data_IF_525146351105
#
_entry.id   IF_525146351105
#
_cell.length_a   1.000
_cell.length_b   1.000
_cell.length_c   1.000
_cell.angle_alpha   90.00
_cell.angle_beta   90.00
_cell.angle_gamma   90.00
#
_symmetry.space_group_name_H-M   'P 1'
#
loop_
_entity.id
_entity.type
_entity.pdbx_description
1 polymer ?
#
# COMPACT_ATOMS: atom_id res chain seq x y z
N UNK A 1 -17.47 -18.12 -29.62
CA UNK A 1 -16.29 -17.60 -28.85
C UNK A 1 -16.30 -18.00 -27.69
N UNK A 2 -15.16 -18.42 -27.39
CA UNK A 2 -14.79 -19.21 -25.94
C UNK A 2 -14.76 -18.46 -24.64
N UNK A 3 -15.89 -18.94 -23.76
CA UNK A 3 -15.63 -17.87 -23.05
C UNK A 3 -14.00 -17.73 -21.84
N UNK A 4 -13.57 -17.12 -21.67
CA UNK A 4 -12.48 -16.95 -21.46
C UNK A 4 -12.21 -17.65 -19.60
N UNK A 5 -11.63 -18.39 -19.61
CA UNK A 5 -11.23 -19.14 -18.19
C UNK A 5 -10.68 -18.01 -17.48
N UNK A 6 -12.04 -17.46 -16.19
CA UNK A 6 -11.65 -16.93 -15.21
C UNK A 6 -12.20 -17.46 -14.09
N UNK A 7 -11.51 -17.75 -13.00
CA UNK A 7 -11.73 -18.21 -11.47
C UNK A 7 -12.63 -16.57 -10.98
N UNK A 8 -14.27 -17.57 -10.52
CA UNK A 8 -14.78 -16.09 -9.60
C UNK A 8 -13.67 -15.68 -8.43
N UNK A 9 -14.71 -14.39 -8.29
CA UNK A 9 -13.48 -13.65 -7.15
C UNK A 9 -13.13 -14.34 -5.75
N UNK A 10 -11.87 -13.43 -5.89
CA UNK A 10 -10.52 -14.15 -5.57
C UNK A 10 -10.67 -14.51 -4.00
N UNK A 11 -10.23 -15.90 -4.05
CA UNK A 11 -10.09 -16.40 -2.23
C UNK A 11 -8.87 -15.81 -2.01
N UNK A 12 -8.16 -15.47 -0.83
CA UNK A 12 -6.97 -15.23 -0.78
C UNK A 12 -6.24 -16.21 -1.39
N UNK A 13 -5.35 -15.60 -2.62
CA UNK A 13 -4.51 -15.47 -3.11
C UNK A 13 -3.18 -15.71 -2.70
N UNK A 14 -1.87 -16.77 -2.49
CA UNK A 14 -0.88 -16.73 -1.61
C UNK A 14 0.12 -15.96 -3.22
N UNK A 15 -0.37 -16.49 -4.04
CA UNK A 15 0.53 -16.48 -5.18
C UNK A 15 -0.30 -15.58 -6.10
N UNK A 16 0.58 -14.42 -7.09
CA UNK A 16 0.01 -13.88 -8.37
C UNK A 16 -1.11 -14.48 -9.43
N UNK A 17 -2.06 -14.20 -9.31
CA UNK A 17 -3.13 -14.98 -10.09
C UNK A 17 -3.75 -13.44 -10.90
N UNK A 18 -3.64 -14.31 -12.65
CA UNK A 18 -4.53 -13.36 -13.18
C UNK A 18 -6.32 -13.83 -13.36
N UNK A 19 -6.56 -12.91 -13.20
CA UNK A 19 -8.07 -12.75 -12.91
C UNK A 19 -9.16 -12.12 -14.11
N UNK A 20 -10.25 -11.97 -13.13
CA UNK A 20 -11.41 -11.44 -14.36
C UNK A 20 -10.61 -9.22 -13.92
N UNK A 21 -10.70 -9.33 -12.99
CA UNK A 21 -10.57 -8.00 -12.63
C UNK A 21 -9.06 -7.46 -12.56
N UNK A 22 -8.01 -8.99 -13.38
CA UNK A 22 -6.79 -8.20 -13.53
C UNK A 22 -5.30 -9.23 -12.81
N UNK A 23 -4.54 -8.57 -12.19
CA UNK A 23 -3.46 -9.48 -11.82
C UNK A 23 -3.42 -9.21 -10.06
N UNK A 24 -3.71 -10.10 -9.34
CA UNK A 24 -4.36 -10.19 -8.10
C UNK A 24 -3.04 -11.02 -7.35
N UNK A 25 -2.92 -10.02 -5.98
CA UNK A 25 -1.97 -10.77 -4.96
C UNK A 25 -2.38 -10.77 -4.04
N UNK A 26 -2.96 -11.78 -3.04
CA UNK A 26 -3.80 -11.61 -1.55
C UNK A 26 -5.23 -11.48 -1.77
N UNK A 27 -5.70 -10.35 -1.95
CA UNK A 27 -6.99 -9.57 -2.21
C UNK A 27 -6.68 -8.75 -2.49
N UNK A 28 -5.34 -7.63 -3.14
CA UNK A 28 -5.14 -7.18 -3.84
C UNK A 28 -4.75 -7.15 -4.90
N UNK A 29 -5.69 -6.29 -5.63
CA UNK A 29 -5.41 -6.11 -7.83
C UNK A 29 -4.06 -5.15 -7.46
N UNK A 30 -3.24 -5.78 -8.05
CA UNK A 30 -1.73 -4.99 -8.71
C UNK A 30 -1.85 -4.19 -9.77
N UNK A 31 -2.83 -4.89 -10.81
CA UNK A 31 -2.78 -4.28 -12.54
C UNK A 31 -4.37 -4.72 -12.72
N UNK A 32 -5.22 -3.67 -12.76
CA UNK A 32 -6.21 -4.11 -13.09
C UNK A 32 -6.67 -4.68 -14.26
N UNK A 33 -7.83 -5.18 -14.88
CA UNK A 33 -8.17 -5.38 -16.31
C UNK A 33 -8.96 -4.65 -16.83
N UNK A 34 -8.67 -3.65 -18.00
CA UNK A 34 -9.28 -3.24 -18.31
C UNK A 34 -9.89 -3.50 -19.93
N UNK A 35 -10.55 -2.83 -20.85
CA UNK A 35 -11.26 -3.20 -21.74
C UNK A 35 -11.04 -1.83 -22.90
N UNK A 36 -10.19 -2.29 -23.97
CA UNK A 36 -10.33 -1.28 -24.68
C UNK A 36 -11.07 -1.00 -25.44
N UNK A 37 -11.93 0.06 -26.49
CA UNK A 37 -12.77 0.54 -27.56
C UNK A 37 -12.95 -0.67 -27.87
N UNK A 38 -11.54 -1.21 -28.57
CA UNK A 38 -12.33 -2.47 -29.52
C UNK A 38 -12.45 -3.89 -28.97
N UNK A 39 -12.68 -3.57 -27.60
CA UNK A 39 -13.37 -4.76 -26.70
C UNK A 39 -12.03 -5.75 -26.65
N UNK A 40 -10.62 -5.67 -26.55
CA UNK A 40 -9.48 -6.25 -26.25
C UNK A 40 -9.53 -6.03 -24.65
N UNK A 41 -9.05 -7.09 -23.83
CA UNK A 41 -8.76 -7.02 -22.41
C UNK A 41 -7.30 -6.38 -22.15
N UNK A 42 -6.69 -5.45 -21.49
CA UNK A 42 -5.75 -4.88 -20.81
C UNK A 42 -5.52 -4.74 -20.29
N UNK A 43 -4.03 -4.97 -19.26
CA UNK A 43 -3.75 -4.78 -18.07
C UNK A 43 -2.91 -3.27 -17.96
N UNK A 44 -3.85 -2.86 -17.25
CA UNK A 44 -3.51 -1.25 -16.78
C UNK A 44 -2.17 -1.68 -16.19
N UNK A 45 -1.01 -1.59 -16.33
CA UNK A 45 0.32 -1.47 -16.31
C UNK A 45 0.94 -0.22 -16.45
N UNK A 46 0.65 0.41 -16.94
CA UNK A 46 1.33 1.85 -17.63
C UNK A 46 0.63 2.88 -17.35
N UNK A 47 1.89 3.68 -16.39
CA UNK A 47 1.27 4.96 -15.41
C UNK A 47 0.89 4.24 -14.14
N UNK A 48 1.02 3.14 -13.80
CA UNK A 48 0.78 2.21 -12.44
C UNK A 48 1.61 1.67 -12.31
N UNK A 49 3.09 1.54 -12.72
CA UNK A 49 4.29 0.93 -12.30
C UNK A 49 4.82 1.61 -10.91
N UNK A 50 5.06 2.93 -10.53
CA UNK A 50 4.80 3.04 -9.28
C UNK A 50 4.64 2.50 -8.28
N UNK A 51 3.24 2.28 -8.41
CA UNK A 51 2.34 1.69 -7.44
C UNK A 51 2.12 0.15 -7.37
N UNK A 52 2.60 -0.32 -8.53
CA UNK A 52 2.66 -1.96 -8.35
C UNK A 52 4.26 -2.32 -7.63
N UNK A 53 5.23 -1.54 -8.30
CA UNK A 53 6.27 -1.63 -7.44
C UNK A 53 6.44 -1.42 -6.37
N UNK A 54 5.83 -0.74 -5.57
CA UNK A 54 5.64 0.01 -4.06
C UNK A 54 4.70 -1.55 -3.50
N UNK A 55 3.79 -1.69 -3.99
CA UNK A 55 2.81 -2.89 -3.68
C UNK A 55 3.74 -3.81 -3.17
N UNK A 56 4.35 -4.28 -4.57
CA UNK A 56 5.18 -5.79 -4.64
C UNK A 56 6.66 -5.32 -3.47
N UNK A 57 7.10 -4.56 -3.03
CA UNK A 57 7.87 -4.32 -2.67
C UNK A 57 7.63 -3.88 -0.87
N UNK A 58 6.66 -3.64 -1.12
CA UNK A 58 6.27 -3.91 0.83
C UNK A 58 5.63 -5.31 1.32
N UNK A 59 4.81 -6.04 0.21
CA UNK A 59 4.89 -7.29 0.24
C UNK A 59 6.19 -8.19 0.42
N UNK A 60 7.21 -7.62 0.02
CA UNK A 60 8.75 -8.38 0.42
C UNK A 60 9.26 -8.22 1.34
N UNK A 61 8.90 -6.78 1.86
CA UNK A 61 9.77 -6.12 2.82
C UNK A 61 11.38 -5.63 2.46
N UNK A 62 11.05 -5.50 0.74
CA UNK A 62 12.41 -5.36 -0.18
C UNK A 62 11.92 -4.70 -1.51
N UNK A 63 12.88 -3.98 -2.03
CA UNK A 63 12.71 -3.28 -3.30
C UNK A 63 12.43 -4.63 -4.57
N UNK A 64 11.32 -4.98 -5.18
CA UNK A 64 11.79 -5.75 -6.25
C UNK A 64 12.33 -5.43 -6.98
N UNK A 65 12.58 -6.80 -8.06
CA UNK A 65 13.92 -5.94 -9.45
C UNK A 65 13.11 -5.47 -10.48
N UNK A 66 13.54 -4.40 -11.07
CA UNK A 66 12.85 -3.81 -11.94
C UNK A 66 12.19 -4.60 -13.07
N UNK A 67 12.95 -5.43 -13.56
CA UNK A 67 12.14 -6.96 -14.54
C UNK A 67 11.21 -7.19 -14.42
N UNK A 68 10.77 -7.33 -13.32
CA UNK A 68 9.22 -7.58 -12.68
C UNK A 68 8.39 -6.95 -13.56
N UNK A 69 8.47 -5.49 -13.60
CA UNK A 69 7.68 -4.50 -14.11
C UNK A 69 7.51 -4.78 -15.74
N UNK A 70 9.09 -5.38 -16.26
CA UNK A 70 9.18 -5.34 -17.74
C UNK A 70 8.00 -6.96 -17.97
N UNK A 71 8.38 -7.64 -16.94
CA UNK A 71 7.47 -8.71 -17.28
C UNK A 71 6.00 -8.90 -17.33
N UNK A 72 5.28 -8.05 -16.22
CA UNK A 72 4.23 -7.36 -16.49
C UNK A 72 2.98 -6.50 -17.49
N UNK A 73 4.35 -5.84 -18.09
CA UNK A 73 4.17 -5.71 -19.48
C UNK A 73 4.23 -6.21 -20.72
N UNK A 74 4.75 -7.41 -20.36
CA UNK A 74 4.76 -9.19 -21.49
C UNK A 74 3.53 -9.19 -20.92
N UNK A 75 3.22 -9.45 -19.79
CA UNK A 75 2.05 -9.97 -19.47
C UNK A 75 0.55 -9.14 -20.05
N UNK A 76 0.88 -7.80 -19.96
CA UNK A 76 -0.41 -7.25 -20.36
C UNK A 76 0.10 -7.32 -21.93
N UNK A 77 0.96 -7.19 -22.70
CA UNK A 77 0.77 -7.23 -24.18
C UNK A 77 0.30 -8.74 -24.56
N UNK A 78 0.46 -10.05 -24.10
CA UNK A 78 -0.27 -10.92 -24.31
C UNK A 78 -1.41 -10.60 -24.17
N UNK A 79 -2.06 -10.22 -23.13
CA UNK A 79 -3.46 -10.21 -22.70
C UNK A 79 -4.21 -9.26 -24.35
N UNK A 80 -3.33 -8.02 -24.69
CA UNK A 80 -4.06 -7.02 -25.61
C UNK A 80 -4.26 -7.70 -26.92
N UNK A 81 -3.29 -9.09 -26.91
CA UNK A 81 -2.94 -9.65 -28.74
C UNK A 81 -4.16 -11.39 -28.46
N UNK A 82 -4.98 -11.34 -27.27
CA UNK A 82 -5.87 -12.18 -26.83
C UNK A 82 -5.28 -13.25 -26.42
N UNK A 83 -3.68 -13.40 -25.91
CA UNK A 83 -3.33 -14.89 -25.74
C UNK A 83 -3.23 -14.83 -24.55
N UNK A 84 -4.48 -15.33 -23.91
CA UNK A 84 -4.44 -15.47 -22.34
C UNK A 84 -3.47 -16.83 -21.84
N UNK A 85 -3.00 -17.82 -22.78
CA UNK A 85 -2.33 -18.82 -22.48
C UNK A 85 -1.20 -18.29 -22.43
N UNK A 86 -0.58 -17.82 -23.10
CA UNK A 86 0.97 -17.01 -22.80
C UNK A 86 0.65 -16.17 -21.88
N UNK A 87 0.16 -14.98 -21.54
CA UNK A 87 0.09 -14.38 -20.58
C UNK A 87 -0.20 -14.90 -19.35
N UNK A 88 -0.69 -15.69 -18.75
CA UNK A 88 -0.43 -17.01 -17.64
C UNK A 88 0.78 -17.47 -17.11
N UNK A 89 1.38 -17.86 -19.09
CA UNK A 89 3.03 -18.25 -18.44
C UNK A 89 3.90 -17.38 -18.32
N UNK A 90 3.62 -16.35 -19.42
CA UNK A 90 4.60 -15.23 -18.81
C UNK A 90 4.56 -14.91 -17.55
N UNK A 91 3.25 -14.54 -16.45
CA UNK A 91 2.83 -13.90 -15.26
C UNK A 91 3.92 -15.44 -14.37
N UNK A 92 3.28 -16.27 -14.40
CA UNK A 92 4.39 -17.50 -13.95
C UNK A 92 5.18 -17.27 -13.68
N UNK A 93 6.30 -17.08 -15.21
CA UNK A 93 8.00 -17.00 -15.10
C UNK A 93 7.97 -15.63 -14.42
N UNK A 94 7.59 -14.54 -14.58
CA UNK A 94 7.56 -13.33 -13.36
C UNK A 94 8.43 -13.93 -12.26
N UNK A 95 7.84 -15.10 -12.09
CA UNK A 95 8.63 -15.71 -10.01
C UNK A 95 7.90 -14.63 -9.25
N UNK A 96 6.60 -14.09 -9.25
CA UNK A 96 6.25 -13.06 -7.98
C UNK A 96 6.27 -13.93 -7.16
N UNK A 97 7.29 -13.18 -5.81
CA UNK A 97 7.17 -14.25 -4.81
C UNK A 97 5.84 -14.74 -4.13
N UNK A 98 5.37 -15.75 -3.75
CA UNK A 98 4.41 -15.65 -3.16
C UNK A 98 3.97 -14.89 -1.67
N UNK A 99 3.50 -14.93 -1.49
CA UNK A 99 2.91 -14.07 0.64
C UNK A 99 3.68 -15.38 1.18
N UNK A 100 4.20 -14.37 1.97
CA UNK A 100 5.07 -16.16 2.93
C UNK A 100 4.40 -16.39 4.21
N UNK A 101 2.94 -15.13 4.41
CA UNK A 101 2.34 -15.78 5.58
C UNK A 101 1.37 -14.22 5.81
N UNK A 102 0.27 -13.95 6.73
CA UNK A 102 -0.89 -12.96 7.11
C UNK A 102 -0.45 -11.68 7.04
N UNK A 103 1.06 -11.45 7.65
CA UNK A 103 1.89 -10.42 7.61
C UNK A 103 2.01 -9.62 6.10
N UNK A 104 2.54 -10.43 5.29
CA UNK A 104 2.81 -9.84 3.77
C UNK A 104 1.58 -9.26 3.25
N UNK A 105 0.25 -10.11 2.91
CA UNK A 105 -0.86 -9.38 3.18
C UNK A 105 -0.99 -8.45 3.46
N UNK A 106 -1.38 -8.04 4.86
CA UNK A 106 -1.62 -7.42 6.13
C UNK A 106 -0.72 -6.10 5.10
N UNK A 107 0.58 -6.04 4.97
CA UNK A 107 1.54 -4.82 4.32
C UNK A 107 1.15 -4.66 3.19
N UNK A 108 0.28 -5.57 2.01
CA UNK A 108 -0.21 -5.12 0.94
C UNK A 108 -1.27 -4.37 1.32
N UNK A 109 -2.04 -4.93 2.06
CA UNK A 109 -3.66 -3.99 2.09
C UNK A 109 -3.50 -2.40 2.94
N UNK A 110 -2.29 -2.57 3.63
CA UNK A 110 -1.72 -1.20 3.82
C UNK A 110 -1.54 -0.24 3.39
N UNK A 111 -0.37 -0.97 2.32
CA UNK A 111 0.07 -0.02 1.08
C UNK A 111 -1.13 0.48 0.34
N UNK A 112 -1.83 -0.43 -0.43
CA UNK A 112 -3.00 -0.22 -1.06
C UNK A 112 -4.23 1.19 -0.37
N UNK A 113 -4.58 0.77 0.99
CA UNK A 113 -5.31 1.73 1.11
C UNK A 113 -4.31 3.27 1.42
N UNK A 114 -3.47 3.40 1.48
CA UNK A 114 -2.39 4.44 1.25
C UNK A 114 -2.44 5.00 0.29
N UNK A 115 -2.06 4.24 -0.88
CA UNK A 115 -2.10 4.81 -2.44
C UNK A 115 -3.71 5.18 -2.79
N UNK A 116 -4.44 4.50 -2.23
CA UNK A 116 -6.24 5.00 -2.33
C UNK A 116 -6.43 6.60 -1.76
N UNK A 117 -5.58 7.17 -0.91
CA UNK A 117 -5.36 8.06 0.18
C UNK A 117 -4.72 8.97 -1.25
N UNK A 118 -3.54 8.48 -2.17
CA UNK A 118 -2.87 9.69 -2.63
C UNK A 118 -1.68 9.84 -2.30
N UNK A 119 -1.42 9.06 -1.13
CA UNK A 119 0.28 8.92 -0.76
C UNK A 119 1.09 8.40 -1.69
N UNK A 120 2.25 9.31 -1.82
CA UNK A 120 2.96 9.02 -2.97
C UNK A 120 3.80 7.13 -2.98
N UNK A 121 3.82 6.52 -3.82
CA UNK A 121 4.57 4.81 -3.74
C UNK A 121 5.84 5.35 -2.84
N UNK A 122 6.92 6.13 -3.23
CA UNK A 122 7.80 6.75 -2.56
C UNK A 122 8.02 6.61 -1.03
N UNK A 123 6.96 7.69 -0.84
CA UNK A 123 6.59 7.51 0.64
C UNK A 123 6.19 6.52 1.23
N UNK A 124 5.76 5.91 0.86
CA UNK A 124 5.23 4.49 1.08
C UNK A 124 6.58 3.26 1.29
N UNK A 125 6.87 3.56 0.59
CA UNK A 125 8.46 2.67 0.78
C UNK A 125 9.55 3.18 1.63
N UNK A 126 9.87 4.68 1.80
CA UNK A 126 10.23 5.40 2.59
C UNK A 126 10.03 5.21 4.29
N UNK A 127 9.15 4.98 4.09
CA UNK A 127 8.34 4.88 5.99
C UNK A 127 8.62 3.29 6.12
N UNK A 128 8.11 2.26 5.15
CA UNK A 128 9.26 1.23 5.37
C UNK A 128 10.28 0.88 5.13
N UNK A 129 11.17 1.42 5.34
CA UNK A 129 12.55 1.27 5.36
C UNK A 129 13.38 0.41 4.33
N UNK A 130 12.36 0.65 3.38
CA UNK A 130 12.71 0.14 1.91
C UNK A 130 13.59 0.95 1.38
N UNK A 131 15.06 0.81 1.73
CA UNK A 131 16.45 1.83 1.37
C UNK A 131 16.35 0.83 -0.22
N UNK A 132 17.40 1.75 -0.90
CA UNK A 132 17.36 1.27 -2.32
C UNK A 132 16.18 0.85 -3.86
N UNK A 133 15.24 1.04 -2.99
CA UNK A 133 13.53 1.37 -4.06
C UNK A 133 14.47 2.17 -5.03
N UNK A 134 14.47 1.81 -5.98
CA UNK A 134 15.66 1.78 -7.22
C UNK A 134 14.70 3.63 -7.59
N UNK A 135 15.91 4.67 -7.43
CA UNK A 135 15.39 5.98 -7.29
C UNK A 135 15.10 6.23 -8.68
N UNK A 136 16.01 5.35 -9.71
CA UNK A 136 15.74 5.30 -11.46
C UNK A 136 13.82 5.69 -11.92
N UNK A 137 13.51 4.40 -10.82
CA UNK A 137 12.01 4.01 -11.26
C UNK A 137 11.13 5.30 -10.91
N UNK A 138 11.43 6.38 -9.99
CA UNK A 138 10.89 7.67 -9.74
C UNK A 138 11.80 8.43 -10.18
N UNK A 139 12.64 8.58 -10.81
CA UNK A 139 13.38 9.82 -11.55
C UNK A 139 12.54 10.53 -12.15
N UNK A 140 11.99 11.74 -11.20
CA UNK A 140 10.56 12.48 -11.56
C UNK A 140 11.50 12.99 -13.45
N UNK A 141 10.41 12.80 -14.55
CA UNK A 141 10.24 13.05 -15.86
C UNK A 141 11.61 13.97 -16.27
N UNK A 142 12.69 13.09 -16.66
CA UNK A 142 13.47 13.63 -17.05
C UNK A 142 13.63 15.57 -17.67
N UNK A 143 14.08 16.31 -16.79
CA UNK A 143 13.88 17.80 -17.11
C UNK A 143 15.08 17.68 -18.48
N UNK A 144 14.84 17.94 -19.15
CA UNK A 144 15.96 18.34 -20.67
C UNK A 144 16.32 18.86 -20.46
N UNK A 145 15.56 20.16 -19.78
CA UNK A 145 16.42 21.87 -18.77
C UNK A 145 17.61 21.60 -17.93
N UNK A 146 17.55 20.61 -17.59
CA UNK A 146 18.40 20.18 -16.42
C UNK A 146 19.59 19.25 -17.04
N UNK A 147 19.70 18.97 -17.97
CA UNK A 147 20.45 17.78 -18.51
C UNK A 147 20.97 18.60 -20.01
N UNK A 148 21.01 19.76 -20.27
CA UNK A 148 21.30 20.31 -21.49
C UNK A 148 22.32 19.59 -22.70
N UNK A 149 21.54 19.21 -23.68
CA UNK A 149 22.44 18.26 -24.50
C UNK A 149 23.20 19.44 -25.73
N UNK A 150 24.35 19.00 -25.94
CA UNK A 150 25.11 19.86 -26.85
C UNK A 150 24.09 19.31 -28.29
N UNK A 151 24.54 20.46 -29.22
CA UNK A 151 23.65 20.72 -30.66
C UNK A 151 23.65 19.22 -31.53
N UNK A 152 24.84 18.40 -30.84
CA UNK A 152 24.63 16.74 -31.42
C UNK A 152 24.07 15.63 -30.72
N UNK A 153 23.41 16.49 -29.82
CA UNK A 153 22.59 15.46 -28.89
C UNK A 153 23.47 14.48 -27.65
N UNK A 154 24.66 15.07 -27.70
CA UNK A 154 25.85 14.26 -26.76
C UNK A 154 25.19 15.23 -25.73
N UNK A 155 25.41 14.86 -24.22
CA UNK A 155 25.53 15.09 -22.81
C UNK A 155 26.73 16.23 -23.06
N UNK A 156 26.38 17.61 -22.86
CA UNK A 156 27.53 18.44 -22.72
C UNK A 156 28.68 18.14 -21.72
N UNK A 157 29.66 17.38 -22.05
CA UNK A 157 30.45 17.22 -21.24
C UNK A 157 31.16 18.01 -20.72
N UNK A 158 30.85 18.66 -19.61
CA UNK A 158 31.25 19.83 -18.37
C UNK A 158 32.23 18.99 -17.90
N UNK A 159 33.23 19.29 -18.32
CA UNK A 159 34.24 18.35 -16.99
C UNK A 159 34.15 18.78 -15.53
N UNK A 160 33.81 17.97 -15.24
CA UNK A 160 34.64 17.89 -13.75
C UNK A 160 35.28 16.83 -13.30
N UNK A 161 36.77 17.20 -13.23
CA UNK A 161 37.72 16.76 -12.97
C UNK A 161 37.39 15.56 -11.98
N UNK A 162 38.00 14.71 -12.24
CA UNK A 162 38.36 13.51 -11.19
C UNK A 162 39.93 14.30 -10.63
N UNK A 163 39.78 14.85 -9.79
CA UNK A 163 40.59 14.93 -8.60
C UNK A 163 40.25 16.50 -7.89
N UNK A 164 39.57 16.19 -6.73
CA UNK A 164 39.53 16.51 -5.55
C UNK A 164 38.54 16.15 -4.49
N UNK A 165 39.40 15.84 -3.46
CA UNK A 165 38.68 16.03 -2.00
C UNK A 165 37.80 15.14 -1.51
N UNK A 166 37.51 13.71 -1.46
CA UNK A 166 37.43 13.02 -0.29
C UNK A 166 37.67 13.18 1.51
N UNK A 167 36.50 14.28 1.40
CA UNK A 167 36.77 14.94 2.75
C UNK A 167 35.50 16.09 3.03
N UNK A 168 34.64 16.06 2.12
CA UNK A 168 33.51 17.32 2.37
C UNK A 168 31.71 16.33 2.83
N UNK A 169 32.05 15.48 3.10
CA UNK A 169 30.47 14.86 3.25
C UNK A 169 29.92 15.06 4.66
N UNK A 170 30.93 15.28 5.42
CA UNK A 170 30.63 15.25 6.88
C UNK A 170 29.76 16.45 7.09
N UNK A 171 29.24 17.19 6.50
CA UNK A 171 28.11 18.56 7.04
C UNK A 171 27.25 18.25 5.75
N UNK A 172 26.94 17.61 5.28
CA UNK A 172 25.52 17.88 4.15
C UNK A 172 24.42 17.76 5.22
N UNK A 173 23.48 18.99 5.27
CA UNK A 173 22.61 18.77 6.48
C UNK A 173 21.42 17.84 6.81
N UNK A 174 21.47 17.35 7.32
CA UNK A 174 20.19 15.85 7.38
C UNK A 174 19.17 16.12 6.35
N UNK A 175 18.99 15.73 5.37
CA UNK A 175 17.84 16.01 4.29
C UNK A 175 16.73 15.17 4.70
N UNK A 176 16.43 15.63 6.21
CA UNK A 176 15.30 14.86 6.60
C UNK A 176 14.60 16.43 6.46
N UNK A 177 13.88 16.56 5.06
CA UNK A 177 13.10 18.02 4.49
C UNK A 177 11.56 17.42 5.74
N UNK A 178 10.83 18.40 5.64
CA UNK A 178 9.70 18.63 6.22
C UNK A 178 9.01 17.51 6.54
N UNK A 179 8.65 16.50 5.93
CA UNK A 179 8.55 15.49 5.32
C UNK A 179 8.70 14.01 6.64
N UNK A 180 10.03 13.98 7.11
CA UNK A 180 10.43 13.54 8.28
C UNK A 180 9.97 13.58 9.27
N UNK A 181 9.49 14.82 9.53
CA UNK A 181 9.48 14.83 10.74
C UNK A 181 7.78 14.80 11.01
N UNK A 182 7.26 14.54 9.49
CA UNK A 182 5.33 14.60 9.95
C UNK A 182 5.79 12.75 9.88
N UNK A 183 6.23 11.70 9.02
CA UNK A 183 6.78 10.25 9.18
C UNK A 183 7.34 10.15 10.68
N UNK A 184 7.54 10.82 10.90
CA UNK A 184 7.98 10.75 12.62
C UNK A 184 7.15 11.07 13.71
N UNK A 185 6.45 11.63 13.51
CA UNK A 185 5.26 12.19 14.14
C UNK A 185 4.12 11.16 14.29
N UNK A 186 4.26 10.23 13.04
CA UNK A 186 3.19 9.59 12.23
C UNK A 186 3.20 8.20 12.90
N UNK A 187 4.43 7.91 12.83
CA UNK A 187 5.18 6.56 13.74
C UNK A 187 4.95 6.85 15.53
N UNK A 188 5.13 7.90 15.21
CA UNK A 188 5.10 8.19 16.99
C UNK A 188 3.61 7.92 17.53
N UNK A 189 2.79 8.54 16.68
CA UNK A 189 1.68 8.61 17.08
C UNK A 189 0.70 7.06 16.92
N UNK A 190 1.18 6.42 16.07
CA UNK A 190 1.09 5.11 15.28
C UNK A 190 1.83 4.08 17.12
N UNK A 191 2.54 4.37 17.46
CA UNK A 191 3.41 3.88 18.68
C UNK A 191 2.53 4.34 20.25
N UNK A 192 1.91 5.56 19.77
CA UNK A 192 1.47 5.96 21.33
C UNK A 192 0.75 4.93 21.90
N UNK A 193 0.92 5.00 23.40
CA UNK A 193 -0.05 3.60 24.15
C UNK A 193 -1.94 4.27 24.05
N UNK A 194 -2.59 3.57 23.77
CA UNK A 194 -3.73 3.46 23.92
C UNK A 194 -4.16 2.05 24.99
N UNK A 195 -5.85 3.18 25.70
CA UNK A 195 -6.24 1.70 26.84
C UNK A 195 -6.74 1.22 25.93
N UNK A 196 -6.29 -0.14 26.83
CA UNK A 196 -6.86 -1.72 26.52
C UNK A 196 -8.31 -1.79 27.43
N UNK A 197 -9.47 -1.99 26.78
CA UNK A 197 -10.30 -1.81 27.58
C UNK A 197 -11.03 -3.52 27.86
N UNK A 198 -11.29 -4.41 28.49
CA UNK A 198 -11.95 -5.72 28.76
C UNK A 198 -13.39 -5.28 27.93
N UNK A 199 -13.57 -6.17 27.19
CA UNK A 199 -15.06 -5.86 26.61
C UNK A 199 -16.45 -6.40 27.33
N UNK A 200 -16.48 -7.27 28.11
CA UNK A 200 -17.07 -7.74 28.77
C UNK A 200 -17.24 -6.73 30.62
N UNK A 201 -16.20 -6.51 30.54
CA UNK A 201 -16.15 -5.48 31.97
C UNK A 201 -16.45 -4.05 31.86
N UNK A 202 -15.29 -3.51 30.84
CA UNK A 202 -15.14 -2.26 30.61
C UNK A 202 -14.39 -1.74 31.01
N UNK A 203 -13.13 -2.36 31.82
CA UNK A 203 -12.64 -2.01 32.71
C UNK A 203 -11.19 -1.81 31.84
N UNK A 204 -10.42 -1.06 32.35
CA UNK A 204 -8.94 -0.91 31.41
C UNK A 204 -8.21 -2.48 31.74
N UNK A 205 -7.64 -2.83 30.94
CA UNK A 205 -6.82 -4.04 31.39
C UNK A 205 -5.11 -3.66 31.15
N UNK A 206 -5.09 -2.54 30.15
CA UNK A 206 -4.02 -2.43 29.72
C UNK A 206 -3.30 -1.09 28.78
N UNK A 207 -2.10 -1.50 28.10
CA UNK A 207 -2.29 -0.65 27.07
C UNK A 207 -1.61 -1.13 25.67
N UNK A 208 -1.84 -0.48 24.54
CA UNK A 208 -1.21 -1.45 23.61
C UNK A 208 -1.44 -0.35 22.50
N UNK A 209 -0.09 -0.74 21.43
CA UNK A 209 0.76 0.82 20.59
C UNK A 209 -0.93 1.15 19.60
N UNK A 210 -1.19 2.10 19.25
CA UNK A 210 -2.33 2.33 18.52
C UNK A 210 -2.25 1.77 17.33
N UNK A 211 -1.37 1.19 16.10
CA UNK A 211 -1.44 0.85 15.61
C UNK A 211 -2.74 -0.82 15.73
N UNK A 212 -2.11 -1.66 16.82
CA UNK A 212 -2.82 -2.79 17.13
C UNK A 212 -4.67 -2.39 17.05
N UNK A 213 -4.52 -1.55 17.95
CA UNK A 213 -6.09 -1.09 18.19
C UNK A 213 -6.95 -0.69 16.79
N UNK A 214 -5.88 -0.12 15.83
CA UNK A 214 -6.73 -0.01 14.37
C UNK A 214 -7.19 -1.31 13.83
N UNK A 215 -5.84 -2.19 13.80
CA UNK A 215 -5.98 -3.15 13.31
C UNK A 215 -7.19 -4.66 13.37
N UNK A 216 -7.12 -4.29 15.06
CA UNK A 216 -8.22 -5.30 15.81
C UNK A 216 -9.58 -4.47 15.80
N UNK A 217 -9.81 -3.53 15.47
CA UNK A 217 -11.37 -2.97 15.16
C UNK A 217 -11.79 -2.60 13.89
N UNK A 218 -13.07 -3.49 13.44
CA UNK A 218 -13.35 -3.18 12.49
C UNK A 218 -14.13 -2.22 12.19
N UNK A 219 -14.53 -1.40 12.72
CA UNK A 219 -14.92 -0.14 12.87
C UNK A 219 -14.36 0.82 12.19
N UNK A 220 -12.88 1.16 12.73
CA UNK A 220 -12.03 2.14 12.52
C UNK A 220 -10.89 2.30 11.91
N UNK A 221 -11.48 0.85 10.74
CA UNK A 221 -10.12 1.27 9.75
C UNK A 221 -10.45 2.28 8.70
N UNK A 222 -12.19 2.25 8.55
CA UNK A 222 -12.31 3.84 7.55
C UNK A 222 -11.83 5.14 7.70
N UNK A 223 -12.24 6.09 9.33
CA UNK A 223 -11.99 7.44 9.47
C UNK A 223 -10.80 7.16 9.91
N UNK A 224 -10.43 6.89 11.25
CA UNK A 224 -8.93 7.97 11.85
C UNK A 224 -8.16 7.42 10.99
N UNK A 225 -7.96 6.59 10.54
CA UNK A 225 -6.46 6.39 9.34
C UNK A 225 -6.57 7.16 8.62
N UNK A 226 -7.13 7.52 8.08
CA UNK A 226 -7.10 8.76 7.32
C UNK A 226 -6.86 10.57 7.47
N UNK A 227 -7.65 10.68 9.20
CA UNK A 227 -7.31 12.15 9.39
C UNK A 227 -5.42 12.12 9.69
N UNK A 228 -5.28 11.29 10.46
CA UNK A 228 -4.09 11.16 10.64
C UNK A 228 -2.87 11.57 9.94
N UNK A 229 -3.23 10.93 8.82
CA UNK A 229 -2.33 10.77 7.72
C UNK A 229 -2.11 12.07 7.06
N UNK A 230 -3.34 13.00 6.48
CA UNK A 230 -3.29 13.53 5.50
C UNK A 230 -2.98 14.94 5.59
N UNK A 231 -2.47 15.16 7.02
CA UNK A 231 -1.88 16.77 7.23
C UNK A 231 -2.85 17.96 7.05
N UNK A 232 -4.12 17.74 7.54
CA UNK A 232 -5.19 18.64 7.47
C UNK A 232 -4.88 19.36 8.84
N UNK A 233 -4.65 20.65 8.98
CA UNK A 233 -4.26 21.56 10.10
C UNK A 233 -4.77 21.34 11.45
N UNK A 234 -4.05 20.94 12.14
CA UNK A 234 -3.96 20.82 13.70
C UNK A 234 -4.42 21.63 14.45
N UNK A 235 -5.40 22.29 14.53
CA UNK A 235 -6.71 23.35 14.76
C UNK A 235 -7.64 22.45 15.20
N UNK A 236 -8.65 21.10 14.94
CA UNK A 236 -9.41 20.36 15.43
C UNK A 236 -10.14 19.28 15.45
N UNK A 237 -8.57 18.61 15.48
CA UNK A 237 -9.00 17.44 15.65
C UNK A 237 -9.33 16.90 16.86
N UNK A 238 -8.81 17.35 17.95
CA UNK A 238 -9.79 17.08 19.43
C UNK A 238 -10.87 17.13 19.22
N UNK A 239 -11.51 18.16 18.83
CA UNK A 239 -12.90 18.48 18.93
C UNK A 239 -13.94 17.10 18.50
N UNK A 240 -13.63 17.00 16.98
CA UNK A 240 -14.11 16.61 16.07
C UNK A 240 -14.60 14.77 16.27
N UNK A 241 -13.19 14.27 16.75
CA UNK A 241 -13.25 12.94 17.79
C UNK A 241 -13.87 12.60 19.00
N UNK A 242 -13.55 13.39 19.99
CA UNK A 242 -14.62 13.58 21.17
C UNK A 242 -16.08 13.93 20.96
N UNK A 243 -16.54 14.42 19.63
CA UNK A 243 -17.73 14.67 19.40
C UNK A 243 -18.41 13.32 18.94
N UNK A 244 -17.75 12.95 18.06
CA UNK A 244 -18.05 11.68 17.80
C UNK A 244 -18.77 10.07 18.57
N UNK A 245 -17.59 10.83 19.72
CA UNK A 245 -17.65 9.64 20.43
C UNK A 245 -18.64 9.89 21.80
N UNK A 246 -18.69 11.15 21.83
CA UNK A 246 -19.65 11.39 23.16
C UNK A 246 -21.33 11.53 22.31
N UNK A 247 -21.34 11.32 21.06
CA UNK A 247 -22.47 11.34 20.17
C UNK A 247 -23.19 10.29 19.78
N UNK A 248 -22.79 9.43 19.94
CA UNK A 248 -23.37 7.73 20.24
C UNK A 248 -23.56 7.03 21.77
N UNK A 249 -25.11 8.08 21.46
CA UNK A 249 -26.40 7.52 22.30
C UNK A 249 -26.61 6.21 21.77
N UNK A 250 -26.53 5.27 22.81
CA UNK A 250 -26.55 3.39 22.81
C UNK A 250 -28.00 3.14 22.04
N UNK A 251 -28.73 4.08 21.71
CA UNK A 251 -30.46 3.76 21.14
C UNK A 251 -30.39 4.12 19.52
N UNK A 252 -29.69 4.48 18.77
CA UNK A 252 -30.11 4.83 17.29
C UNK A 252 -29.65 4.01 16.32
N UNK A 253 -29.81 2.74 16.31
CA UNK A 253 -28.92 2.30 15.17
C UNK A 253 -30.01 0.54 14.91
N UNK A 254 -31.17 1.28 14.28
CA UNK A 254 -32.71 0.01 13.71
C UNK A 254 -32.16 -0.16 12.32
N UNK A 255 -32.42 -1.33 11.96
CA UNK A 255 -32.78 -1.20 10.68
C UNK A 255 -33.88 -0.79 9.98
N UNK A 256 -33.83 -0.68 8.38
CA UNK A 256 -35.40 -0.04 8.17
C UNK A 256 -36.72 -0.70 8.73
N UNK A 257 -36.75 -2.07 9.07
CA UNK A 257 -37.70 -3.00 9.57
C UNK A 257 -38.02 -2.80 11.30
N UNK A 258 -37.38 -1.91 12.18
CA UNK A 258 -37.32 -1.90 13.31
C UNK A 258 -36.63 -2.79 14.13
N UNK A 259 -35.72 -3.67 13.69
CA UNK A 259 -35.52 -5.01 13.99
C UNK A 259 -33.63 -4.38 15.17
N UNK A 260 -33.38 -5.01 16.18
CA UNK A 260 -32.48 -4.62 16.10
C UNK A 260 -30.92 -5.32 16.13
N UNK A 261 -29.43 -4.89 15.29
CA UNK A 261 -28.81 -5.48 15.00
C UNK A 261 -28.40 -6.38 15.42
N UNK A 262 -28.32 -7.96 15.36
CA UNK A 262 -27.96 -9.02 15.71
C UNK A 262 -26.47 -9.25 16.30
N UNK A 263 -25.91 -9.05 16.89
CA UNK A 263 -24.34 -8.91 16.98
C UNK A 263 -23.72 -10.76 16.70
N UNK A 264 -22.82 -10.60 15.70
CA UNK A 264 -22.67 -12.12 15.80
C UNK A 264 -21.34 -12.15 17.21
N UNK A 265 -21.69 -13.11 17.85
CA UNK A 265 -20.31 -13.11 19.13
C UNK A 265 -19.53 -14.19 18.49
N UNK A 266 -18.44 -13.85 18.63
CA UNK A 266 -17.41 -15.17 17.99
C UNK A 266 -16.99 -15.33 19.70
N UNK A 267 -17.28 -16.73 20.29
CA UNK A 267 -17.34 -16.95 21.48
C UNK A 267 -15.71 -17.57 21.59
N UNK A 268 -14.59 -17.03 22.52
CA UNK A 268 -13.08 -17.18 22.38
C UNK A 268 -13.44 -18.05 23.92
N UNK A 269 -12.81 -18.85 23.80
CA UNK A 269 -12.39 -19.88 25.01
C UNK A 269 -12.06 -19.71 26.01
N UNK A 270 -12.04 -19.35 26.92
CA UNK A 270 -11.66 -18.98 28.54
C UNK A 270 -10.62 -20.12 28.71
N UNK A 271 -9.35 -19.48 28.80
CA UNK A 271 -8.17 -20.84 29.39
C UNK A 271 -8.76 -21.33 30.57
N UNK A 272 -8.31 -22.38 31.26
CA UNK A 272 -8.86 -23.53 32.33
C UNK A 272 -7.80 -22.95 33.09
N UNK A 273 -8.48 -22.60 34.48
CA UNK A 273 -7.19 -22.53 35.81
C UNK A 273 -6.26 -23.92 35.73
N UNK A 274 -4.78 -23.71 35.62
CA UNK A 274 -4.20 -24.75 35.67
C UNK A 274 -4.13 -25.20 37.15
N UNK A 275 -3.89 -26.17 37.76
CA UNK A 275 -3.92 -27.20 38.79
C UNK A 275 -3.30 -26.38 40.65
#
# INVERSE_FOLDING_TARGET
MNAPFFHPAPRFCREAQLTESGVVLGDIVLAPLSRRANGAAELAVEGREPEIFALLSLARGRAIHPNTLHGLHGVAKSLAQGDNVGAVIRLAQIGLPPLRGPRDAEMLKIGATFLAKGVSPWTILQAAGIEGANVQLFKADWDESLHPRDPTGRFATTGASADQNGRENANKPDHRGPWSAAVDAASQWLQAPVPEYDQDTGEQVGTRPRWRAIATSPIVVGAAGAAALLGGEALLAPAVVEEATSSLSMSDILLPNGEPVGYIYILVPSPRPGP
#
